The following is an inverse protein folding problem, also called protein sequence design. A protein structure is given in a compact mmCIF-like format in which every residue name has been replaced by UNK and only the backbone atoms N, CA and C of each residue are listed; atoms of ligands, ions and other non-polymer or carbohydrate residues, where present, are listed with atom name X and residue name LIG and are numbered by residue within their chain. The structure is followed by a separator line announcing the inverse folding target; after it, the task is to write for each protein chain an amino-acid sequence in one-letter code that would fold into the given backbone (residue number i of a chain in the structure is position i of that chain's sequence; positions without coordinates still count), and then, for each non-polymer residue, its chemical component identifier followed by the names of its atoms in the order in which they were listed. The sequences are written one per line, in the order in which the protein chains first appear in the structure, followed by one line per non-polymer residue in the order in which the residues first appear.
data_IF_495959455831
#
_entry.id   IF_495959455831
#
_cell.length_a   1.000
_cell.length_b   1.000
_cell.length_c   1.000
_cell.angle_alpha   90.00
_cell.angle_beta   90.00
_cell.angle_gamma   90.00
#
_symmetry.space_group_name_H-M   'P 1'
#
loop_
_entity.id
_entity.type
_entity.pdbx_description
1 polymer ?
#
# COMPACT_ATOMS: atom_id res chain seq x y z
N UNK A 1 -29.16 0.14 18.75
CA UNK A 1 -28.73 -1.12 17.28
C UNK A 1 -27.92 -0.37 16.30
N UNK A 2 -27.95 0.94 15.96
CA UNK A 2 -27.31 1.55 15.12
C UNK A 2 -26.19 1.79 15.67
N UNK A 3 -25.69 2.22 16.64
CA UNK A 3 -24.46 2.37 17.70
C UNK A 3 -23.36 1.86 17.64
N UNK A 4 -23.88 0.20 18.00
CA UNK A 4 -23.10 -0.89 18.31
C UNK A 4 -22.89 -1.51 17.17
N UNK A 5 -23.38 -1.30 15.88
CA UNK A 5 -23.08 -1.63 14.32
C UNK A 5 -21.68 -0.88 14.18
N UNK A 6 -21.99 0.91 14.15
CA UNK A 6 -20.93 1.97 14.04
C UNK A 6 -20.20 1.58 14.57
N UNK A 7 -19.86 1.15 15.74
CA UNK A 7 -18.44 0.67 16.80
C UNK A 7 -17.51 -0.62 16.14
N UNK A 8 -18.24 -1.59 15.21
CA UNK A 8 -17.89 -2.41 14.97
C UNK A 8 -17.78 -2.60 13.94
N UNK A 9 -18.08 -1.74 12.38
CA UNK A 9 -17.77 -1.00 11.36
C UNK A 9 -16.17 -0.33 11.82
N UNK A 10 -16.54 0.43 12.35
CA UNK A 10 -15.09 1.12 12.72
C UNK A 10 -13.90 0.79 13.01
N UNK A 11 -14.57 -0.12 13.82
CA UNK A 11 -13.37 -1.19 14.39
C UNK A 11 -13.06 -1.86 12.54
N UNK A 12 -13.57 -2.59 12.36
CA UNK A 12 -13.43 -3.36 11.04
C UNK A 12 -12.70 -2.48 9.70
N UNK A 13 -12.84 -1.13 9.60
CA UNK A 13 -12.12 -0.36 8.79
C UNK A 13 -10.55 -0.02 8.94
N UNK A 14 -10.64 -0.11 10.50
CA UNK A 14 -8.83 0.63 10.72
C UNK A 14 -8.43 -0.92 11.16
N UNK A 15 -8.76 -1.56 11.40
CA UNK A 15 -8.05 -3.13 11.09
C UNK A 15 -8.05 -3.58 9.76
N UNK A 16 -8.55 -3.52 8.74
CA UNK A 16 -8.64 -3.77 7.22
C UNK A 16 -7.33 -2.83 6.83
N UNK A 17 -7.51 -1.81 7.19
CA UNK A 17 -6.75 -0.41 6.78
C UNK A 17 -5.26 -0.38 7.26
N UNK A 18 -5.16 -1.36 8.68
CA UNK A 18 -3.63 -1.60 9.54
C UNK A 18 -3.27 -3.03 8.37
N UNK A 19 -4.27 -3.98 8.19
CA UNK A 19 -3.78 -4.96 7.53
C UNK A 19 -3.38 -5.13 6.28
N UNK A 20 -4.06 -3.88 5.30
CA UNK A 20 -3.48 -3.40 4.39
C UNK A 20 -1.93 -2.97 4.06
N UNK A 21 -1.50 -1.83 5.31
CA UNK A 21 0.06 -1.67 5.45
C UNK A 21 0.52 -2.48 5.36
N UNK A 22 0.15 -3.57 6.33
CA UNK A 22 1.36 -4.81 6.44
C UNK A 22 1.61 -6.07 5.54
N UNK A 23 0.37 -5.83 4.74
CA UNK A 23 0.85 -6.42 3.95
C UNK A 23 1.24 -6.30 2.61
N UNK A 24 1.42 -4.25 2.57
CA UNK A 24 2.68 -3.65 1.85
C UNK A 24 4.02 -3.66 2.25
N UNK A 25 4.32 -3.59 3.89
CA UNK A 25 5.47 -3.62 4.72
C UNK A 25 5.97 -5.47 4.29
N UNK A 26 4.81 -6.74 4.36
CA UNK A 26 5.82 -7.43 3.57
C UNK A 26 6.33 -7.90 2.52
N UNK A 27 5.98 -7.19 1.26
CA UNK A 27 6.62 -6.87 0.31
C UNK A 27 7.90 -6.24 0.21
N UNK A 28 8.18 -5.33 0.96
CA UNK A 28 9.56 -4.61 1.15
C UNK A 28 10.58 -5.49 1.88
N UNK A 29 9.69 -6.40 2.93
CA UNK A 29 11.07 -7.12 3.58
C UNK A 29 10.98 -8.02 2.53
N UNK A 30 10.51 -8.79 1.57
CA UNK A 30 10.72 -9.37 0.02
C UNK A 30 11.43 -9.27 -0.57
N UNK A 31 11.82 -7.90 -0.66
CA UNK A 31 13.07 -7.06 -1.27
C UNK A 31 14.32 -7.79 -0.90
N UNK A 32 14.57 -8.29 0.52
CA UNK A 32 15.89 -8.19 0.94
C UNK A 32 16.43 -9.46 0.40
N UNK A 33 15.68 -10.82 0.44
CA UNK A 33 16.33 -12.04 -0.72
C UNK A 33 16.42 -12.03 -1.97
N UNK A 34 16.06 -10.39 -2.40
CA UNK A 34 16.45 -10.32 -3.95
C UNK A 34 18.09 -9.70 -4.18
N UNK A 35 17.82 -8.78 -2.88
CA UNK A 35 19.41 -7.88 -3.18
C UNK A 35 20.50 -9.28 -2.12
N UNK A 36 19.95 -10.22 -1.54
CA UNK A 36 20.79 -10.97 -0.98
C UNK A 36 21.49 -11.88 -2.37
N UNK A 37 20.47 -12.46 -2.78
CA UNK A 37 20.78 -13.06 -4.76
C UNK A 37 21.41 -12.19 -5.53
N UNK A 38 21.33 -11.12 -5.53
CA UNK A 38 22.02 -10.30 -6.34
C UNK A 38 23.64 -10.27 -6.24
N UNK A 39 23.54 -10.04 -4.70
CA UNK A 39 25.30 -9.93 -3.89
C UNK A 39 25.49 -11.40 -4.14
N UNK A 40 25.32 -12.53 -3.71
CA UNK A 40 25.44 -13.85 -4.04
C UNK A 40 25.94 -14.27 -5.35
N UNK A 41 25.38 -14.09 -6.69
CA UNK A 41 25.32 -13.80 -7.84
C UNK A 41 26.85 -12.87 -8.27
N UNK A 42 27.19 -12.42 -7.80
CA UNK A 42 28.71 -11.92 -8.01
C UNK A 42 28.56 -10.68 -8.96
N UNK A 43 27.15 -9.83 -8.97
CA UNK A 43 27.19 -8.74 -9.47
C UNK A 43 27.24 -8.64 -10.62
N UNK A 44 26.50 -9.85 -11.99
CA UNK A 44 26.38 -9.77 -13.16
C UNK A 44 25.46 -8.97 -13.28
N UNK A 45 25.60 -8.58 -14.63
CA UNK A 45 24.72 -7.10 -15.35
C UNK A 45 23.54 -8.04 -15.59
N UNK A 46 23.06 -9.21 -15.69
CA UNK A 46 21.88 -9.76 -15.28
C UNK A 46 21.18 -9.60 -13.83
N UNK A 47 21.74 -10.05 -12.73
CA UNK A 47 21.37 -10.01 -11.93
C UNK A 47 21.04 -8.80 -11.21
N UNK A 48 21.98 -7.48 -12.03
CA UNK A 48 21.45 -6.45 -11.31
C UNK A 48 20.19 -6.05 -11.85
N UNK A 49 20.26 -6.48 -13.16
CA UNK A 49 18.61 -5.88 -14.56
C UNK A 49 17.47 -6.63 -13.61
N UNK A 50 17.78 -7.91 -13.59
CA UNK A 50 16.83 -8.82 -12.72
C UNK A 50 16.37 -8.41 -10.80
N UNK A 51 17.07 -7.79 -10.59
CA UNK A 51 17.46 -6.94 -9.35
C UNK A 51 15.83 -5.59 -9.29
N UNK A 52 16.59 -4.61 -10.67
CA UNK A 52 16.16 -3.84 -10.81
C UNK A 52 14.45 -3.97 -10.86
N UNK A 53 14.56 -4.93 -12.26
CA UNK A 53 13.03 -5.28 -12.42
C UNK A 53 12.13 -5.95 -11.75
N UNK A 54 12.82 -6.63 -10.55
CA UNK A 54 11.76 -6.95 -9.21
C UNK A 54 11.60 -5.78 -8.37
N UNK A 55 12.37 -5.70 -7.61
CA UNK A 55 12.65 -4.47 -7.04
C UNK A 55 11.36 -3.56 -7.31
N UNK A 56 11.81 -3.15 -8.78
CA UNK A 56 10.59 -2.07 -8.89
C UNK A 56 9.19 -2.04 -9.10
N UNK A 57 8.82 -3.59 -9.41
CA UNK A 57 7.78 -4.23 -8.76
C UNK A 57 7.57 -4.42 -7.44
N UNK A 58 8.10 -4.33 -6.75
CA UNK A 58 7.33 -4.53 -5.04
C UNK A 58 7.49 -3.38 -5.18
N UNK A 59 8.14 -1.92 -5.22
CA UNK A 59 8.03 -0.58 -4.70
C UNK A 59 6.80 -0.04 -5.54
N UNK A 60 6.86 -0.28 -6.83
CA UNK A 60 5.52 -0.14 -7.40
C UNK A 60 4.21 -0.26 -6.64
N UNK A 61 4.21 -2.03 -6.16
CA UNK A 61 2.84 -2.21 -5.43
C UNK A 61 3.04 -1.88 -3.87
N UNK A 62 3.97 -0.79 -3.43
CA UNK A 62 4.03 -0.01 -2.22
C UNK A 62 3.56 1.18 -2.61
N UNK A 63 4.29 2.37 -3.69
CA UNK A 63 3.76 3.59 -4.27
C UNK A 63 2.80 3.81 -4.72
N UNK A 64 2.38 2.68 -5.65
CA UNK A 64 0.39 2.99 -6.38
C UNK A 64 -0.21 3.13 -5.50
N UNK A 65 -0.71 2.10 -4.39
CA UNK A 65 -1.45 2.39 -3.15
C UNK A 65 -1.69 3.49 -2.47
N UNK A 66 -0.40 3.98 -1.91
CA UNK A 66 -0.26 5.27 -1.15
C UNK A 66 -1.00 6.42 -2.15
N UNK A 67 -0.60 6.60 -3.35
CA UNK A 67 -0.97 7.41 -4.57
C UNK A 67 -2.70 7.44 -4.72
N UNK A 68 -3.11 6.45 -4.49
CA UNK A 68 -4.50 5.82 -5.06
C UNK A 68 -4.90 6.51 -3.73
N UNK A 69 -4.59 6.32 -2.32
CA UNK A 69 -5.29 6.83 -1.09
C UNK A 69 -5.03 8.13 -0.67
N UNK A 70 -4.27 8.64 -1.50
CA UNK A 70 -4.04 10.03 -1.71
C UNK A 70 -5.12 10.59 -2.67
N UNK A 71 -5.39 9.77 -3.92
CA UNK A 71 -6.45 10.53 -4.57
C UNK A 71 -7.64 10.45 -4.28
N UNK A 72 -7.79 9.36 -3.92
CA UNK A 72 -9.21 8.77 -2.95
C UNK A 72 -9.71 9.88 -2.09
N UNK A 73 -8.63 10.41 -1.23
CA UNK A 73 -9.01 11.31 0.01
C UNK A 73 -9.69 12.66 -0.59
N UNK A 74 -8.94 12.94 -1.57
CA UNK A 74 -9.07 14.46 -2.72
C UNK A 74 -10.71 14.32 -3.64
N UNK A 75 -10.86 13.10 -3.60
CA UNK A 75 -12.16 12.90 -4.36
C UNK A 75 -13.06 13.30 -3.59
N UNK A 76 -13.03 12.22 -2.38
CA UNK A 76 -13.97 12.31 -1.25
C UNK A 76 -14.41 13.66 -0.52
N UNK A 77 -13.24 14.30 0.02
CA UNK A 77 -13.22 15.83 -0.13
C UNK A 77 -13.46 16.85 -0.92
N UNK A 78 -13.71 16.69 -1.98
CA UNK A 78 -14.34 17.31 -3.28
C UNK A 78 -15.84 16.81 -3.58
N UNK A 79 -16.41 15.67 -3.08
CA UNK A 79 -17.25 15.63 -3.45
C UNK A 79 -18.30 15.61 -2.05
N UNK A 80 -18.03 15.30 -1.22
CA UNK A 80 -18.34 16.26 0.06
C UNK A 80 -18.81 17.75 0.21
N UNK A 81 -17.40 18.15 0.01
CA UNK A 81 -17.49 19.79 -0.29
C UNK A 81 -18.91 20.34 -0.92
N UNK A 82 -19.19 19.36 -1.86
CA UNK A 82 -20.12 19.60 -3.21
C UNK A 82 -21.44 19.44 -2.70
N UNK A 83 -21.49 18.52 -1.49
CA UNK A 83 -23.56 18.13 -1.01
C UNK A 83 -23.81 19.56 -0.19
N UNK A 84 -24.11 20.59 -0.55
CA UNK A 84 -24.80 21.77 0.28
C UNK A 84 -25.85 20.84 1.19
N UNK A 85 -26.30 20.95 2.01
CA UNK A 85 -26.61 20.47 3.21
C UNK A 85 -27.43 19.07 4.16
N UNK A 86 -25.67 18.93 4.37
CA UNK A 86 -25.94 18.35 5.80
C UNK A 86 -24.51 19.11 6.93
N UNK A 87 -25.37 20.07 7.24
CA UNK A 87 -24.79 21.28 8.77
C UNK A 87 -25.92 21.38 9.42
#
# INVERSE_FOLDING_TARGET
MTSSLAFFLNGFIKVGAFALVMNEVRGLILAGPVIYAIYQSGGTLTAIWLGVSSLGGIALSVIVPVVAAGKLKKLVNTRLARKPGLA
#
